data_IF_711856762620
#
_entry.id   IF_711856762620
#
_cell.length_a   1.000
_cell.length_b   1.000
_cell.length_c   1.000
_cell.angle_alpha   90.00
_cell.angle_beta   90.00
_cell.angle_gamma   90.00
#
_symmetry.space_group_name_H-M   'P 1'
#
loop_
_entity.id
_entity.type
_entity.pdbx_description
1 polymer ?
#
# COMPACT_ATOMS: atom_id res chain seq x y z
N UNK A 1 36.26 46.05 15.69
CA UNK A 1 36.82 44.58 15.98
C UNK A 1 35.21 43.66 16.47
N UNK A 2 34.25 44.35 17.06
CA UNK A 2 33.58 43.64 17.53
C UNK A 2 32.15 42.95 16.33
N UNK A 3 32.06 44.11 15.14
CA UNK A 3 31.10 43.06 14.06
C UNK A 3 31.39 42.46 13.28
N UNK A 4 32.56 41.87 12.98
CA UNK A 4 33.37 40.87 12.35
C UNK A 4 33.07 39.74 12.98
N UNK A 5 33.59 39.75 14.37
CA UNK A 5 33.22 38.54 15.60
C UNK A 5 32.02 37.88 15.73
N UNK A 6 30.69 39.35 15.45
CA UNK A 6 29.39 38.76 15.28
C UNK A 6 29.00 38.32 13.90
N UNK A 7 29.31 38.24 13.14
CA UNK A 7 29.17 37.43 11.34
C UNK A 7 29.57 36.52 11.49
N UNK A 8 30.67 36.06 11.97
CA UNK A 8 31.40 35.11 12.10
C UNK A 8 30.65 33.82 12.39
N UNK A 9 30.46 34.17 14.22
CA UNK A 9 29.56 33.44 14.93
C UNK A 9 28.11 33.19 13.89
N UNK A 10 27.66 34.37 13.60
CA UNK A 10 26.58 33.50 12.47
C UNK A 10 26.54 32.73 11.19
N UNK A 11 27.63 33.20 10.91
CA UNK A 11 27.74 32.12 9.60
C UNK A 11 27.98 30.82 9.92
N UNK A 12 29.00 30.65 11.22
CA UNK A 12 29.24 29.65 11.63
C UNK A 12 28.16 28.78 12.04
N UNK A 13 27.57 29.30 12.42
CA UNK A 13 26.21 28.44 13.38
C UNK A 13 25.12 27.84 11.90
N UNK A 14 24.83 28.94 11.04
CA UNK A 14 24.18 28.61 9.58
C UNK A 14 25.10 27.38 9.14
N UNK A 15 26.67 27.52 8.63
CA UNK A 15 27.46 26.24 8.21
C UNK A 15 27.11 24.63 9.12
N UNK A 16 27.01 24.70 10.33
CA UNK A 16 26.69 24.36 11.17
C UNK A 16 25.60 23.00 11.02
N UNK A 17 24.27 23.44 10.40
CA UNK A 17 23.00 23.42 10.52
C UNK A 17 22.30 23.60 8.77
N UNK A 18 23.17 23.81 8.27
CA UNK A 18 22.38 24.16 6.36
C UNK A 18 21.72 22.80 6.11
N UNK A 19 22.42 21.29 6.58
CA UNK A 19 21.19 20.25 6.00
C UNK A 19 20.32 20.61 6.63
N UNK A 20 20.10 21.03 7.86
CA UNK A 20 18.79 20.43 8.83
C UNK A 20 17.43 21.03 7.90
N UNK A 21 17.13 21.93 6.63
CA UNK A 21 16.06 21.68 5.99
C UNK A 21 15.70 20.62 5.33
N UNK A 22 17.08 19.67 4.92
CA UNK A 22 16.85 18.47 3.51
C UNK A 22 16.49 17.33 4.70
N UNK A 23 16.76 17.51 5.44
CA UNK A 23 16.10 16.40 6.59
C UNK A 23 14.94 16.68 6.89
N UNK A 24 14.31 17.70 7.07
CA UNK A 24 13.09 17.87 7.51
C UNK A 24 12.10 17.58 6.04
N UNK A 25 12.57 17.99 4.97
CA UNK A 25 12.22 17.72 3.60
C UNK A 25 11.83 15.93 3.31
N UNK A 26 13.34 15.18 3.92
CA UNK A 26 13.17 13.62 3.59
C UNK A 26 12.17 13.13 4.57
N UNK A 27 12.45 13.41 6.01
CA UNK A 27 10.99 12.75 6.66
C UNK A 27 9.62 13.52 6.32
N UNK A 28 9.91 14.14 5.64
CA UNK A 28 8.24 15.04 5.43
C UNK A 28 7.67 13.87 3.97
N UNK A 29 8.49 14.02 3.13
CA UNK A 29 8.42 13.09 2.11
C UNK A 29 7.95 11.42 2.57
N UNK A 30 9.15 10.73 3.73
CA UNK A 30 8.58 10.04 3.95
C UNK A 30 7.20 9.54 4.66
N UNK A 31 6.85 10.18 5.54
CA UNK A 31 5.40 10.43 5.87
C UNK A 31 4.35 10.51 4.92
N UNK A 32 4.92 10.62 3.73
CA UNK A 32 3.65 11.01 2.66
C UNK A 32 2.78 9.42 2.56
N UNK A 33 1.26 9.61 1.64
CA UNK A 33 0.68 8.39 1.85
C UNK A 33 0.99 7.48 0.47
N UNK A 34 1.89 7.95 -0.39
CA UNK A 34 2.59 7.98 -1.73
C UNK A 34 3.64 6.84 -1.04
N UNK A 35 4.28 7.29 -0.11
CA UNK A 35 5.38 6.40 0.18
C UNK A 35 5.08 4.90 0.98
N UNK A 36 4.29 5.52 1.90
CA UNK A 36 3.49 4.64 2.99
C UNK A 36 3.05 3.30 2.02
N UNK A 37 2.35 3.73 0.65
CA UNK A 37 1.97 2.68 -0.14
C UNK A 37 2.78 1.91 -0.35
N UNK A 38 3.55 2.53 -1.12
CA UNK A 38 5.10 1.47 -1.89
C UNK A 38 5.77 0.84 -1.07
N UNK A 39 6.08 1.41 0.76
CA UNK A 39 6.92 0.24 1.16
C UNK A 39 6.05 -1.09 1.59
N UNK A 40 4.72 -0.80 1.48
CA UNK A 40 3.75 -2.17 2.03
C UNK A 40 3.80 -2.95 0.36
N UNK A 41 3.65 -2.54 -0.75
CA UNK A 41 3.82 -3.46 -1.86
C UNK A 41 5.19 -3.86 -1.74
N UNK A 42 6.47 -2.95 -1.74
CA UNK A 42 7.61 -3.97 -1.38
C UNK A 42 7.40 -4.54 -0.58
N UNK A 43 7.03 -4.61 0.70
CA UNK A 43 7.02 -6.08 1.58
C UNK A 43 6.33 -7.03 1.57
N UNK A 44 4.95 -6.83 0.72
CA UNK A 44 4.30 -7.97 0.13
C UNK A 44 5.09 -8.95 -1.27
N UNK A 45 5.78 -8.21 -2.38
CA UNK A 45 6.46 -8.58 -2.86
C UNK A 45 7.51 -9.24 -2.23
N UNK A 46 7.98 -8.81 -1.38
CA UNK A 46 9.10 -9.02 -0.51
C UNK A 46 8.75 -10.86 0.02
N UNK A 47 7.76 -10.79 0.50
CA UNK A 47 7.44 -11.84 1.21
C UNK A 47 7.05 -12.98 -0.23
N UNK A 48 6.19 -12.60 -1.09
CA UNK A 48 6.07 -13.67 -2.14
C UNK A 48 7.10 -13.99 -2.76
N UNK A 49 8.33 -12.76 -2.69
CA UNK A 49 9.68 -13.52 -3.39
C UNK A 49 10.80 -14.64 -2.66
N UNK A 50 10.51 -14.39 -1.46
CA UNK A 50 10.85 -15.51 -0.34
C UNK A 50 9.98 -16.25 0.55
N UNK A 51 8.71 -16.38 0.00
CA UNK A 51 8.21 -17.72 -0.05
C UNK A 51 7.64 -18.49 -0.55
N UNK A 52 7.77 -18.48 -1.94
CA UNK A 52 7.05 -18.59 -3.10
C UNK A 52 8.46 -19.25 -4.44
N UNK A 53 8.58 -20.32 -4.51
CA UNK A 53 9.32 -21.38 -5.28
C UNK A 53 9.44 -20.73 -6.92
N UNK A 54 10.52 -20.58 -7.23
CA UNK A 54 10.53 -19.65 -8.32
C UNK A 54 10.54 -20.11 -9.83
N UNK A 55 10.68 -21.55 -9.21
CA UNK A 55 10.97 -22.84 -10.54
C UNK A 55 9.37 -23.20 -10.56
N UNK A 56 8.43 -23.10 -9.56
CA UNK A 56 6.65 -23.35 -9.94
C UNK A 56 6.12 -21.99 -9.78
N UNK A 57 6.76 -20.83 -9.18
CA UNK A 57 5.48 -19.77 -9.43
C UNK A 57 5.93 -18.82 -9.80
N UNK A 58 5.60 -17.62 -10.68
CA UNK A 58 5.88 -16.34 -11.18
C UNK A 58 5.37 -15.21 -10.46
N UNK A 59 6.27 -14.29 -9.90
CA UNK A 59 5.62 -12.89 -9.65
C UNK A 59 5.85 -11.42 -10.55
N UNK A 60 4.83 -11.18 -10.75
CA UNK A 60 4.75 -10.01 -11.59
C UNK A 60 3.75 -9.12 -10.83
N UNK A 61 4.91 -8.05 -10.58
CA UNK A 61 4.70 -6.65 -10.07
C UNK A 61 4.36 -5.31 -11.19
N UNK A 62 3.22 -4.29 -10.07
CA UNK A 62 2.99 -3.23 -11.13
C UNK A 62 2.94 -3.27 -12.43
N UNK A 63 1.86 -4.25 -12.47
CA UNK A 63 1.11 -4.65 -14.30
C UNK A 63 0.37 -3.45 -14.67
N UNK A 64 0.26 -3.08 -15.45
CA UNK A 64 -0.51 -2.61 -16.18
C UNK A 64 -1.03 -2.81 -17.39
N UNK A 65 -2.44 -2.52 -17.18
CA UNK A 65 -3.62 -3.64 -18.12
C UNK A 65 -4.52 -2.29 -19.10
N UNK A 66 -4.76 -2.70 -20.12
CA UNK A 66 -5.76 -2.28 -20.85
C UNK A 66 -7.20 -2.09 -20.18
N UNK A 67 -7.93 -1.35 -20.42
CA UNK A 67 -9.50 -1.62 -19.92
C UNK A 67 -10.49 -1.05 -20.74
N UNK A 68 -11.80 -1.36 -20.80
CA UNK A 68 -12.88 -0.50 -21.57
C UNK A 68 -12.59 1.28 -21.22
N UNK A 69 -11.96 1.63 -19.89
CA UNK A 69 -12.34 2.99 -19.70
C UNK A 69 -11.05 3.61 -19.62
N UNK A 70 -9.95 3.03 -20.12
CA UNK A 70 -8.41 3.17 -19.76
C UNK A 70 -7.70 2.70 -19.08
N UNK A 71 -7.18 2.57 -18.43
CA UNK A 71 -5.69 1.18 -18.02
C UNK A 71 -6.54 1.18 -16.36
N UNK A 72 -5.69 0.26 -15.70
CA UNK A 72 -5.77 -0.55 -14.54
C UNK A 72 -4.27 -0.75 -14.18
N UNK A 73 -3.44 -0.53 -12.84
CA UNK A 73 -2.28 -1.08 -12.29
C UNK A 73 -2.71 -1.82 -11.30
N UNK A 74 -2.47 -3.07 -11.44
CA UNK A 74 -2.21 -4.16 -10.47
C UNK A 74 -0.94 -4.45 -10.06
N UNK A 75 -1.28 -4.31 -8.12
CA UNK A 75 0.00 -4.18 -7.78
C UNK A 75 0.78 -5.82 -7.66
N UNK A 76 0.06 -6.74 -7.37
CA UNK A 76 0.67 -8.09 -7.74
C UNK A 76 0.01 -8.93 -8.90
N UNK A 77 0.71 -9.86 -9.27
CA UNK A 77 0.21 -10.96 -9.82
C UNK A 77 0.73 -12.74 -9.88
N UNK A 78 0.52 -13.49 -9.12
CA UNK A 78 1.04 -14.88 -8.86
C UNK A 78 0.50 -15.66 -10.22
N UNK A 79 1.27 -16.09 -10.95
CA UNK A 79 1.33 -17.14 -12.18
C UNK A 79 1.21 -18.70 -11.04
N UNK A 80 0.56 -19.76 -10.87
CA UNK A 80 0.85 -20.48 -10.49
C UNK A 80 -0.12 -21.86 -10.88
N UNK A 81 0.41 -22.98 -10.86
CA UNK A 81 -0.02 -24.34 -11.08
C UNK A 81 -1.63 -24.21 -10.92
N UNK A 82 -2.24 -23.97 -9.79
CA UNK A 82 -3.56 -23.49 -9.33
C UNK A 82 -4.39 -22.56 -9.89
N UNK A 83 -3.94 -21.72 -11.06
CA UNK A 83 -4.63 -20.58 -11.54
C UNK A 83 -3.48 -19.31 -11.31
N UNK A 84 -4.31 -18.01 -11.39
CA UNK A 84 -3.55 -16.34 -11.98
C UNK A 84 -4.35 -15.98 -10.15
N UNK A 85 -3.74 -15.33 -9.85
CA UNK A 85 -3.89 -14.77 -8.15
C UNK A 85 -3.41 -12.86 -8.27
N UNK A 86 -4.58 -12.70 -8.68
CA UNK A 86 -4.48 -11.00 -8.69
C UNK A 86 -4.36 -10.62 -6.98
N UNK A 87 -3.72 -9.76 -6.60
CA UNK A 87 -3.55 -9.64 -4.93
C UNK A 87 -3.46 -7.67 -4.99
N UNK A 88 -4.15 -7.46 -4.38
CA UNK A 88 -4.60 -5.89 -4.22
C UNK A 88 -3.40 -5.56 -2.66
N UNK A 89 -2.85 -4.70 -2.30
CA UNK A 89 -2.66 -4.08 -1.26
C UNK A 89 -3.09 -2.94 -0.71
N UNK A 90 -3.52 -3.08 0.16
CA UNK A 90 -3.58 -1.53 1.28
C UNK A 90 -2.69 -1.20 2.22
N UNK A 91 -1.81 0.11 2.75
CA UNK A 91 -1.80 0.21 4.15
C UNK A 91 -3.00 0.84 4.75
N UNK A 92 -3.83 0.53 5.22
CA UNK A 92 -4.50 1.25 6.23
C UNK A 92 -4.71 1.08 7.97
N UNK A 93 -4.58 1.91 8.42
CA UNK A 93 -4.90 1.78 9.76
C UNK A 93 -5.64 1.71 10.49
N UNK A 94 -6.36 1.74 11.61
CA UNK A 94 -7.56 1.91 12.34
C UNK A 94 -8.43 0.26 12.18
N UNK A 95 -9.57 1.00 12.93
CA UNK A 95 -10.85 0.01 12.20
C UNK A 95 -11.42 -0.07 11.28
N UNK A 96 -11.63 -1.35 10.58
CA UNK A 96 -12.63 -0.72 9.18
C UNK A 96 -14.04 -1.67 9.35
N UNK A 97 -14.82 -1.12 8.62
CA UNK A 97 -16.40 -1.28 9.17
C UNK A 97 -16.89 -1.22 7.60
N UNK A 98 -17.21 -2.23 6.87
CA UNK A 98 -18.33 -2.31 6.26
C UNK A 98 -18.51 -4.28 5.77
N UNK A 99 -18.72 -4.25 4.39
CA UNK A 99 -19.16 -5.46 3.71
C UNK A 99 -18.85 -5.28 2.49
N UNK A 100 -18.43 -7.04 1.58
CA UNK A 100 -17.84 -7.15 0.56
C UNK A 100 -18.91 -6.62 -0.69
N UNK A 101 -20.05 -6.37 -0.68
CA UNK A 101 -21.18 -6.18 -1.78
C UNK A 101 -21.23 -4.39 -1.96
N UNK A 102 -20.83 -3.70 -0.71
CA UNK A 102 -20.98 -2.14 -0.62
C UNK A 102 -19.66 -1.38 -1.36
N UNK A 103 -19.82 -0.68 -2.04
CA UNK A 103 -19.22 0.41 -2.61
C UNK A 103 -17.83 0.74 -1.92
N UNK A 104 -18.57 1.53 -0.69
CA UNK A 104 -17.61 2.27 0.05
C UNK A 104 -17.34 1.56 1.34
N UNK A 105 -16.58 1.82 2.40
CA UNK A 105 -16.32 1.29 3.74
C UNK A 105 -16.18 2.33 4.35
N UNK A 106 -15.84 2.49 5.90
CA UNK A 106 -15.59 3.32 6.94
C UNK A 106 -14.51 3.40 7.45
N UNK A 107 -13.43 4.14 7.38
CA UNK A 107 -12.25 3.64 8.30
C UNK A 107 -12.43 4.77 9.45
N UNK A 108 -12.12 3.80 10.66
CA UNK A 108 -12.40 4.91 12.15
C UNK A 108 -11.17 4.94 12.79
N UNK A 109 -10.52 5.96 13.08
CA UNK A 109 -9.23 6.08 13.47
C UNK A 109 -9.88 6.59 15.31
N UNK A 110 -8.49 6.59 16.02
CA UNK A 110 -8.74 6.57 17.30
C UNK A 110 -9.72 8.25 17.84
N UNK A 111 -9.78 8.66 18.85
CA UNK A 111 -10.75 10.16 19.08
C UNK A 111 -11.85 10.48 18.07
N UNK A 112 -12.25 9.42 17.28
CA UNK A 112 -13.45 9.61 16.98
C UNK A 112 -13.76 9.83 15.42
N UNK A 113 -12.61 10.13 14.60
CA UNK A 113 -12.68 10.68 13.71
C UNK A 113 -13.18 9.15 12.68
N UNK A 114 -13.68 9.24 11.39
CA UNK A 114 -14.00 8.39 10.57
C UNK A 114 -14.06 8.77 9.19
N UNK A 115 -13.20 8.56 8.15
CA UNK A 115 -13.15 8.49 6.87
C UNK A 115 -13.63 7.31 5.83
N UNK A 116 -14.70 7.66 4.67
CA UNK A 116 -14.92 7.21 3.64
C UNK A 116 -14.14 6.69 3.19
N UNK A 117 -13.92 5.53 2.85
CA UNK A 117 -12.65 4.53 1.68
C UNK A 117 -13.41 4.18 0.85
N UNK A 118 -12.98 3.66 -0.77
CA UNK A 118 -13.31 3.13 -1.22
C UNK A 118 -13.23 1.69 -1.13
N UNK A 119 -13.98 0.76 -1.26
CA UNK A 119 -14.05 -0.78 -1.46
C UNK A 119 -13.10 -1.57 -1.95
N UNK A 120 -11.25 -1.98 -1.12
CA UNK A 120 -10.84 -2.57 -2.27
C UNK A 120 -11.12 -3.63 -2.90
N UNK A 121 -12.12 -4.47 -2.53
CA UNK A 121 -12.60 -5.82 -3.16
C UNK A 121 -13.16 -5.57 -5.24
N UNK A 122 -14.10 -4.07 -5.10
CA UNK A 122 -14.51 -3.90 -6.13
C UNK A 122 -12.87 -3.41 -6.75
N UNK A 123 -12.14 -2.76 -6.46
CA UNK A 123 -11.63 -2.36 -7.25
C UNK A 123 -10.65 -3.64 -7.59
N UNK A 124 -10.07 -4.40 -6.86
CA UNK A 124 -9.57 -5.80 -7.19
C UNK A 124 -10.27 -6.48 -8.29
N UNK A 125 -11.66 -7.03 -8.19
CA UNK A 125 -12.70 -7.34 -9.18
C UNK A 125 -12.45 -6.94 -10.64
N UNK A 126 -12.28 -5.53 -10.84
CA UNK A 126 -12.00 -4.72 -11.87
C UNK A 126 -10.63 -5.06 -12.44
N UNK A 127 -9.62 -5.20 -12.05
CA UNK A 127 -8.35 -6.27 -12.05
C UNK A 127 -8.74 -7.28 -12.53
N UNK A 128 -9.09 -8.04 -11.67
CA UNK A 128 -9.54 -9.19 -12.36
C UNK A 128 -9.91 -9.34 -13.83
N UNK A 129 -10.99 -8.84 -13.66
CA UNK A 129 -11.89 -8.67 -14.66
C UNK A 129 -10.72 -7.95 -15.86
N UNK A 130 -10.11 -7.33 -15.68
CA UNK A 130 -8.78 -6.85 -16.65
C UNK A 130 -7.86 -7.96 -17.11
N UNK A 131 -7.78 -8.52 -16.22
CA UNK A 131 -6.46 -10.31 -16.24
C UNK A 131 -7.53 -11.17 -17.17
N UNK A 132 -8.67 -11.69 -16.61
CA UNK A 132 -9.21 -12.61 -17.66
C UNK A 132 -9.40 -12.21 -19.04
N UNK A 133 -9.73 -10.45 -19.01
CA UNK A 133 -9.86 -10.46 -20.65
C UNK A 133 -8.57 -10.33 -21.76
N UNK A 134 -7.52 -9.68 -20.74
CA UNK A 134 -5.86 -10.41 -21.32
C UNK A 134 -5.56 -11.75 -21.56
N UNK A 135 -5.98 -12.54 -20.57
CA UNK A 135 -5.23 -14.57 -20.47
C UNK A 135 -6.70 -14.78 -21.58
N UNK A 136 -7.66 -14.59 -21.24
CA UNK A 136 -8.46 -15.46 -21.84
C UNK A 136 -9.00 -16.87 -21.54
N UNK A 137 -8.36 -16.96 -19.81
CA UNK A 137 -8.65 -18.26 -19.41
C UNK A 137 -9.21 -18.03 -17.75
N UNK A 138 -10.22 -19.41 -17.66
CA UNK A 138 -10.97 -19.27 -16.52
C UNK A 138 -9.31 -19.42 -15.03
N UNK A 139 -10.10 -19.41 -13.98
CA UNK A 139 -9.34 -19.71 -12.86
C UNK A 139 -8.55 -18.10 -12.28
N UNK A 140 -8.79 -17.07 -12.22
CA UNK A 140 -8.83 -15.97 -11.81
C UNK A 140 -8.90 -15.73 -10.34
N UNK A 141 -8.32 -15.62 -9.21
CA UNK A 141 -8.67 -15.88 -8.02
C UNK A 141 -7.80 -14.29 -7.18
N UNK A 142 -9.42 -13.85 -7.09
CA UNK A 142 -8.90 -11.98 -6.20
C UNK A 142 -8.49 -12.59 -4.95
N UNK A 143 -7.41 -11.69 -4.43
CA UNK A 143 -7.26 -11.77 -2.74
C UNK A 143 -6.66 -10.02 -2.45
N UNK A 144 -7.19 -9.38 -1.39
CA UNK A 144 -6.94 -8.24 -0.56
C UNK A 144 -6.16 -8.65 0.06
N UNK A 145 -5.03 -7.93 0.48
CA UNK A 145 -4.28 -7.93 1.43
C UNK A 145 -4.12 -6.20 1.85
N UNK A 146 -4.14 -6.54 3.54
CA UNK A 146 -4.34 -5.55 4.03
C UNK A 146 -3.15 -5.63 5.60
N UNK A 147 -2.96 -4.38 5.14
CA UNK A 147 -1.59 -4.42 6.57
C UNK A 147 -1.81 -2.95 7.70
N UNK A 148 -1.28 -3.34 8.75
CA UNK A 148 -1.38 -2.28 9.61
C UNK A 148 -2.81 -1.82 10.62
N UNK A 149 -3.90 -2.81 10.39
CA UNK A 149 -4.89 -2.76 10.76
C UNK A 149 -5.28 -2.99 12.36
N UNK A 150 -6.05 -1.87 13.40
CA UNK A 150 -6.43 -2.10 14.48
C UNK A 150 -7.59 -3.73 14.12
N UNK A 151 -6.85 -4.20 15.44
CA UNK A 151 -8.58 -5.45 15.60
C UNK A 151 -9.08 -4.89 16.05
N UNK A 152 -10.24 -5.30 15.69
CA UNK A 152 -11.89 -4.71 15.79
C UNK A 152 -12.86 -5.49 16.50
N UNK A 153 -12.40 -6.51 17.07
CA UNK A 153 -13.08 -7.58 17.57
C UNK A 153 -13.46 -8.81 16.82
N UNK A 154 -13.36 -8.68 15.49
CA UNK A 154 -13.34 -9.51 14.85
C UNK A 154 -14.42 -8.96 13.69
N UNK A 155 -14.98 -7.60 13.98
CA UNK A 155 -15.87 -6.94 12.80
C UNK A 155 -15.23 -6.11 11.53
N UNK A 156 -13.78 -6.71 11.33
CA UNK A 156 -13.36 -6.52 9.94
C UNK A 156 -14.21 -7.21 9.13
N UNK A 157 -13.99 -6.59 7.71
CA UNK A 157 -14.59 -7.05 6.44
C UNK A 157 -14.02 -8.11 6.65
N UNK A 158 -15.00 -9.38 6.19
CA UNK A 158 -14.48 -10.83 5.91
C UNK A 158 -14.09 -10.89 4.56
N UNK A 159 -13.24 -11.47 4.04
CA UNK A 159 -12.43 -12.26 3.11
C UNK A 159 -11.19 -11.38 2.94
N UNK A 160 -11.14 -10.33 3.83
CA UNK A 160 -9.37 -9.97 3.89
C UNK A 160 -8.18 -10.71 4.95
N UNK A 161 -7.27 -10.90 3.62
CA UNK A 161 -5.98 -11.33 4.79
C UNK A 161 -5.53 -10.18 4.92
N UNK A 162 -4.95 -9.99 6.48
CA UNK A 162 -4.25 -9.41 7.40
C UNK A 162 -3.00 -9.75 8.26
N UNK A 163 -2.26 -8.85 8.63
CA UNK A 163 -1.22 -9.40 9.61
C UNK A 163 -1.29 -7.98 10.45
N UNK A 164 -2.01 -8.31 11.50
CA UNK A 164 -1.78 -7.78 12.67
C UNK A 164 -0.58 -7.02 13.14
N UNK A 165 -0.47 -5.75 13.10
CA UNK A 165 1.11 -5.43 14.49
C UNK A 165 1.11 -6.75 15.72
N UNK A 166 2.01 -7.40 16.16
CA UNK A 166 2.05 -8.04 17.14
C UNK A 166 2.12 -6.86 18.60
N UNK A 167 1.10 -7.11 19.09
CA UNK A 167 1.32 -5.97 19.98
C UNK A 167 1.72 -6.16 21.13
#
# INVERSE_FOLDING_TARGET
METVQILDLFLQGFSDFWWAPFIGVFFWWLNSARTKGRVGEWAVQSKLGAGLDSSTYTVLQDVTLPTARGTTQIDHIVLSPFGIFVIETKNWSGALYGSLDQAKWTQAFGRGKKVSVQNPFRQNYAHVKAVVRSVGIRGVHRIVYLYDLEDNDGKNPQGILHAGVPG
#
